data_IF_375500612355
#
_entry.id   IF_375500612355
#
_cell.length_a   1.000
_cell.length_b   1.000
_cell.length_c   1.000
_cell.angle_alpha   90.00
_cell.angle_beta   90.00
_cell.angle_gamma   90.00
#
_symmetry.space_group_name_H-M   'P 1'
#
loop_
_entity.id
_entity.type
_entity.pdbx_description
1 polymer ?
#
# COMPACT_ATOMS: atom_id res chain seq x y z
N UNK A 1 -26.20 -34.39 51.01
CA UNK A 1 -24.66 -33.65 50.70
C UNK A 1 -24.82 -33.67 48.95
N UNK A 2 -25.27 -32.34 48.39
CA UNK A 2 -25.43 -32.34 46.61
C UNK A 2 -24.44 -31.53 46.46
N UNK A 3 -23.68 -32.07 46.37
CA UNK A 3 -22.34 -31.42 45.32
C UNK A 3 -22.69 -30.86 43.65
N UNK A 4 -22.41 -29.55 43.95
CA UNK A 4 -22.74 -28.91 42.76
C UNK A 4 -21.77 -28.24 42.33
N UNK A 5 -21.21 -29.10 40.53
CA UNK A 5 -20.72 -28.94 39.60
C UNK A 5 -20.97 -27.64 38.62
N UNK A 6 -19.78 -26.73 39.31
CA UNK A 6 -20.03 -25.24 38.24
C UNK A 6 -19.33 -25.30 37.41
N UNK A 7 -19.66 -25.47 35.94
CA UNK A 7 -18.83 -25.56 34.74
C UNK A 7 -18.84 -24.40 34.42
N UNK A 8 -17.48 -23.60 34.83
CA UNK A 8 -17.17 -22.49 34.07
C UNK A 8 -16.84 -22.59 32.74
N UNK A 9 -17.30 -22.13 31.90
CA UNK A 9 -17.40 -22.16 30.52
C UNK A 9 -16.74 -20.91 30.15
N UNK A 10 -14.79 -21.37 30.03
CA UNK A 10 -14.21 -19.98 29.67
C UNK A 10 -14.80 -20.19 27.80
N UNK A 11 -15.18 -19.05 27.64
CA UNK A 11 -15.53 -18.21 26.15
C UNK A 11 -13.76 -18.17 25.81
N UNK A 12 -13.44 -18.40 25.07
CA UNK A 12 -11.96 -18.14 23.94
C UNK A 12 -12.77 -17.48 23.31
N UNK A 13 -12.61 -16.19 23.15
CA UNK A 13 -12.84 -15.16 21.65
C UNK A 13 -11.79 -15.51 21.39
N UNK A 14 -11.28 -16.33 20.19
CA UNK A 14 -10.57 -16.44 18.85
C UNK A 14 -10.87 -15.25 18.61
N UNK A 15 -10.13 -14.38 18.51
CA UNK A 15 -9.84 -12.97 17.49
C UNK A 15 -9.32 -13.73 16.18
N UNK A 16 -10.12 -13.78 15.29
CA UNK A 16 -9.88 -14.48 13.92
C UNK A 16 -8.77 -13.90 13.28
N UNK A 17 -7.57 -13.62 13.78
CA UNK A 17 -6.24 -13.21 13.28
C UNK A 17 -6.37 -13.97 11.68
N UNK A 18 -7.54 -12.70 10.94
CA UNK A 18 -7.27 -13.37 9.33
C UNK A 18 -5.71 -13.40 8.51
N UNK A 19 -5.14 -14.64 8.84
CA UNK A 19 -4.62 -15.19 8.34
C UNK A 19 -4.28 -14.41 6.73
N UNK A 20 -3.31 -13.92 5.76
CA UNK A 20 -3.49 -13.28 4.60
C UNK A 20 -3.34 -14.61 4.09
N UNK A 21 -4.22 -15.16 2.54
CA UNK A 21 -3.83 -15.71 1.95
C UNK A 21 -2.30 -15.55 1.02
N UNK A 22 -2.15 -16.52 0.39
CA UNK A 22 -0.99 -16.07 -0.32
C UNK A 22 -0.60 -14.75 -0.89
N UNK A 23 0.23 -14.56 -0.59
CA UNK A 23 0.66 -12.81 -0.74
C UNK A 23 0.42 -12.61 -2.76
N UNK A 24 0.22 -12.12 -3.72
CA UNK A 24 0.12 -11.82 -4.61
C UNK A 24 1.94 -11.31 -4.95
N UNK A 25 2.28 -12.46 -5.96
CA UNK A 25 3.72 -11.90 -6.82
C UNK A 25 3.88 -12.08 -7.90
N UNK A 26 4.93 -11.67 -8.57
CA UNK A 26 4.73 -11.58 -10.02
C UNK A 26 6.19 -11.91 -10.42
N UNK A 27 6.84 -12.74 -11.30
CA UNK A 27 8.28 -12.78 -11.92
C UNK A 27 8.35 -11.73 -13.07
N UNK A 28 8.79 -10.49 -13.24
CA UNK A 28 8.69 -9.40 -13.48
C UNK A 28 9.74 -10.15 -15.36
N UNK A 29 10.42 -10.83 -15.12
CA UNK A 29 11.11 -11.35 -16.06
C UNK A 29 10.23 -11.83 -17.46
N UNK A 30 8.76 -12.61 -17.27
CA UNK A 30 8.16 -12.53 -17.82
C UNK A 30 7.75 -12.24 -18.95
N UNK A 31 7.66 -10.52 -18.57
CA UNK A 31 7.60 -9.01 -19.20
C UNK A 31 8.54 -8.95 -20.43
N UNK A 32 8.75 -8.97 -21.51
CA UNK A 32 9.35 -9.15 -23.00
C UNK A 32 10.63 -7.49 -22.58
N UNK A 33 10.27 -6.36 -22.49
CA UNK A 33 10.24 -5.01 -22.34
C UNK A 33 11.33 -4.73 -21.26
N UNK A 34 12.50 -3.88 -21.34
CA UNK A 34 12.83 -3.00 -20.20
C UNK A 34 11.91 -1.74 -20.41
N UNK A 35 11.14 -0.88 -18.84
CA UNK A 35 10.92 0.09 -18.86
C UNK A 35 12.00 1.38 -19.10
N UNK A 36 12.62 0.71 -20.00
CA UNK A 36 13.64 2.11 -20.85
C UNK A 36 13.32 2.87 -21.00
N UNK A 37 11.96 3.74 -21.20
CA UNK A 37 11.04 5.10 -21.37
C UNK A 37 9.98 5.24 -21.17
N UNK A 38 8.86 6.42 -20.86
CA UNK A 38 7.90 7.12 -20.60
C UNK A 38 7.56 6.30 -21.52
N UNK A 39 7.37 6.27 -22.24
CA UNK A 39 6.17 5.53 -23.91
C UNK A 39 6.35 3.73 -23.25
N UNK A 40 7.25 3.01 -22.79
CA UNK A 40 7.42 1.50 -22.19
C UNK A 40 6.65 1.48 -21.15
N UNK A 41 7.02 2.84 -20.06
CA UNK A 41 6.20 2.12 -18.74
C UNK A 41 4.58 2.85 -19.54
N UNK A 42 3.96 3.22 -20.34
CA UNK A 42 2.58 3.82 -20.66
C UNK A 42 2.32 2.19 -21.05
N UNK A 43 3.19 1.61 -22.13
CA UNK A 43 3.05 0.09 -22.84
C UNK A 43 2.20 -0.63 -22.08
N UNK A 44 3.35 -1.10 -20.62
CA UNK A 44 3.23 -1.78 -19.73
C UNK A 44 2.38 -1.46 -18.48
N UNK A 45 2.12 -0.01 -18.40
CA UNK A 45 0.45 0.24 -17.59
C UNK A 45 -0.67 -0.21 -18.50
N UNK A 46 -0.52 0.04 -19.55
CA UNK A 46 -2.05 -0.30 -20.39
C UNK A 46 -2.22 -1.81 -20.19
N UNK A 47 -1.54 -2.69 -20.39
CA UNK A 47 -1.50 -4.23 -20.25
C UNK A 47 -1.44 -4.03 -19.13
N UNK A 48 -0.99 -3.60 -17.63
CA UNK A 48 -1.62 -4.29 -16.14
C UNK A 48 -2.81 -3.84 -15.98
N UNK A 49 -3.40 -2.58 -16.46
CA UNK A 49 -4.65 -1.88 -16.24
C UNK A 49 -5.68 -3.15 -17.36
N UNK A 50 -5.45 -3.12 -17.96
CA UNK A 50 -6.26 -4.33 -19.06
C UNK A 50 -6.60 -5.80 -18.29
N UNK A 51 -5.30 -5.83 -18.23
CA UNK A 51 -5.55 -7.36 -17.38
C UNK A 51 -6.65 -7.21 -16.17
N UNK A 52 -6.28 -6.31 -15.31
CA UNK A 52 -6.63 -6.47 -13.81
C UNK A 52 -8.30 -5.85 -14.23
N UNK A 53 -8.52 -5.28 -15.02
CA UNK A 53 -10.20 -4.99 -15.31
C UNK A 53 -10.93 -5.85 -15.09
N UNK A 54 -9.82 -7.53 -16.77
CA UNK A 54 -10.58 -8.43 -17.23
C UNK A 54 -10.89 -9.12 -15.69
N UNK A 55 -10.07 -9.15 -14.86
CA UNK A 55 -10.31 -10.26 -13.44
C UNK A 55 -11.09 -9.22 -13.00
N UNK A 56 -11.00 -7.86 -12.76
CA UNK A 56 -12.14 -7.80 -11.90
C UNK A 56 -13.48 -7.58 -12.49
N UNK A 57 -13.70 -7.24 -13.60
CA UNK A 57 -15.23 -8.17 -14.34
C UNK A 57 -15.69 -9.29 -13.68
N UNK A 58 -14.56 -10.52 -13.99
CA UNK A 58 -14.50 -11.51 -13.80
C UNK A 58 -15.03 -11.86 -12.20
N UNK A 59 -14.39 -10.89 -11.11
CA UNK A 59 -14.91 -11.25 -9.87
C UNK A 59 -16.64 -10.74 -9.88
N UNK A 60 -17.19 -9.67 -10.67
CA UNK A 60 -18.47 -9.38 -10.50
C UNK A 60 -19.49 -10.23 -10.73
N UNK A 61 -19.47 -11.47 -11.63
CA UNK A 61 -20.28 -12.08 -12.06
C UNK A 61 -20.09 -13.41 -10.68
N UNK A 62 -19.53 -13.73 -9.65
CA UNK A 62 -19.35 -14.59 -8.53
C UNK A 62 -20.93 -13.91 -7.55
N UNK A 63 -21.90 -14.33 -7.16
CA UNK A 63 -22.60 -14.71 -6.11
C UNK A 63 -22.14 -14.35 -4.96
N UNK A 64 -22.42 -14.38 -3.91
CA UNK A 64 -22.43 -13.59 -2.08
C UNK A 64 -21.91 -15.20 -2.00
N UNK A 65 -22.53 -16.46 -1.93
CA UNK A 65 -21.79 -17.41 -1.31
C UNK A 65 -20.58 -17.87 -2.15
N UNK A 66 -20.33 -17.45 -3.67
CA UNK A 66 -19.23 -17.93 -4.49
C UNK A 66 -17.99 -16.77 -4.20
N UNK A 67 -18.37 -15.88 -3.89
CA UNK A 67 -17.75 -15.12 -3.60
C UNK A 67 -16.83 -15.18 -2.28
N UNK A 68 -17.60 -15.18 -0.93
CA UNK A 68 -17.15 -15.56 -0.08
C UNK A 68 -16.23 -17.38 0.62
N UNK A 69 -17.13 -18.20 -0.18
CA UNK A 69 -16.14 -19.74 -0.44
C UNK A 69 -14.98 -19.06 -1.28
N UNK A 70 -14.53 -18.46 -2.42
CA UNK A 70 -13.49 -17.89 -2.95
C UNK A 70 -12.72 -17.13 -2.15
N UNK A 71 -13.15 -16.22 -1.10
CA UNK A 71 -12.21 -15.27 -0.23
C UNK A 71 -11.73 -16.04 0.61
N UNK A 72 -12.19 -17.47 1.20
CA UNK A 72 -12.58 -18.00 2.62
C UNK A 72 -13.01 -17.52 3.43
N UNK A 73 -14.10 -17.26 3.57
CA UNK A 73 -14.99 -16.03 4.74
C UNK A 73 -16.45 -17.27 4.43
N UNK A 74 -16.90 -16.84 5.67
CA UNK A 74 -18.39 -17.94 6.06
C UNK A 74 -19.44 -16.31 5.85
N UNK A 75 -18.93 -15.17 6.04
CA UNK A 75 -20.14 -14.33 5.71
C UNK A 75 -19.01 -13.07 5.33
N UNK A 76 -19.57 -11.96 4.24
CA UNK A 76 -19.14 -10.83 3.68
C UNK A 76 -19.99 -9.44 3.46
N UNK A 77 -19.03 -8.55 3.89
CA UNK A 77 -19.74 -7.12 3.33
C UNK A 77 -20.21 -6.81 2.02
N UNK A 78 -21.50 -7.51 1.60
CA UNK A 78 -21.46 -7.30 0.17
C UNK A 78 -21.04 -5.66 -0.28
N UNK A 79 -22.07 -5.07 0.57
CA UNK A 79 -22.02 -3.51 0.12
C UNK A 79 -20.76 -2.73 -0.13
N UNK A 80 -19.51 -2.89 0.88
CA UNK A 80 -18.27 -2.62 1.14
C UNK A 80 -17.47 -3.15 0.15
N UNK A 81 -17.74 -4.42 -0.32
CA UNK A 81 -17.06 -5.21 -1.21
C UNK A 81 -17.50 -4.08 -2.85
N UNK A 82 -18.68 -4.13 -2.83
CA UNK A 82 -19.34 -3.41 -4.16
C UNK A 82 -19.15 -1.51 -4.59
N UNK A 83 -18.56 -1.23 -3.39
CA UNK A 83 -17.96 0.46 -3.00
C UNK A 83 -16.47 0.20 -3.23
N UNK A 84 -15.91 -0.86 -2.87
CA UNK A 84 -14.51 -0.63 -3.45
C UNK A 84 -14.05 -0.85 -5.07
N UNK A 85 -15.34 -2.45 -5.66
CA UNK A 85 -15.05 -2.55 -7.21
C UNK A 85 -15.70 -1.17 -7.38
N UNK A 86 -16.29 -0.35 -7.55
CA UNK A 86 -16.45 1.14 -8.13
C UNK A 86 -15.40 1.92 -8.06
N UNK A 87 -14.97 1.95 -6.82
CA UNK A 87 -13.52 2.76 -6.77
C UNK A 87 -12.39 2.38 -7.95
N UNK A 88 -11.93 0.76 -7.27
CA UNK A 88 -11.38 0.44 -8.58
C UNK A 88 -11.52 0.54 -9.60
N UNK A 89 -12.37 0.82 -10.11
CA UNK A 89 -12.86 0.39 -12.09
C UNK A 89 -12.93 2.04 -12.18
N UNK A 90 -13.70 3.23 -11.42
CA UNK A 90 -12.66 4.68 -11.23
C UNK A 90 -11.87 4.40 -11.49
N UNK A 91 -10.64 4.03 -10.21
CA UNK A 91 -8.78 4.19 -10.80
C UNK A 91 -8.68 3.64 -12.05
N UNK A 92 -9.27 2.83 -12.17
CA UNK A 92 -8.72 2.18 -13.61
C UNK A 92 -9.38 2.80 -14.84
N UNK A 93 -9.82 3.63 -14.96
CA UNK A 93 -10.63 4.44 -16.10
C UNK A 93 -9.45 5.70 -16.08
N UNK A 94 -9.35 6.43 -15.14
CA UNK A 94 -8.47 7.28 -14.83
C UNK A 94 -7.17 6.98 -15.45
N UNK A 95 -6.19 5.90 -14.82
CA UNK A 95 -5.23 5.45 -15.20
C UNK A 95 -5.02 4.99 -16.83
N UNK A 96 -5.90 4.45 -16.63
CA UNK A 96 -5.87 3.88 -18.62
C UNK A 96 -6.11 5.43 -19.47
N UNK A 97 -6.52 6.21 -18.98
CA UNK A 97 -6.78 7.22 -19.89
C UNK A 97 -5.37 8.48 -19.74
N UNK A 98 -4.10 8.08 -18.65
CA UNK A 98 -3.19 8.38 -18.79
C UNK A 98 -2.81 7.87 -19.87
N UNK A 99 -2.33 6.53 -19.31
CA UNK A 99 -1.75 5.31 -19.95
C UNK A 99 -1.60 5.65 -21.36
N UNK A 100 -2.98 5.84 -22.31
CA UNK A 100 -3.19 5.91 -23.83
C UNK A 100 -2.70 6.85 -24.28
N UNK A 101 -2.12 8.32 -23.79
CA UNK A 101 -1.79 9.60 -24.09
C UNK A 101 -0.30 9.04 -25.01
N UNK A 102 0.14 7.95 -24.89
CA UNK A 102 1.36 7.84 -25.76
C UNK A 102 1.12 6.88 -26.74
N UNK A 103 -0.14 6.21 -27.36
CA UNK A 103 -0.80 5.15 -28.41
C UNK A 103 -0.47 5.88 -29.66
N UNK A 104 -0.13 6.83 -29.92
CA UNK A 104 0.63 7.29 -31.11
C UNK A 104 1.99 7.17 -31.21
N UNK A 105 2.81 6.74 -30.41
CA UNK A 105 4.59 6.11 -30.14
C UNK A 105 4.04 4.78 -30.58
N UNK A 106 2.82 3.93 -29.48
CA UNK A 106 3.69 2.76 -29.42
C UNK A 106 1.92 2.45 -29.48
N UNK A 107 1.32 1.67 -30.49
CA UNK A 107 -0.35 1.12 -30.69
C UNK A 107 -0.23 -0.06 -29.77
N UNK A 108 0.86 -0.76 -28.65
CA UNK A 108 0.91 -1.91 -27.90
C UNK A 108 -0.56 -1.51 -27.10
N UNK A 109 -1.40 -2.64 -26.84
CA UNK A 109 -2.62 -2.08 -25.42
C UNK A 109 -3.11 -0.98 -25.98
N UNK A 110 -3.54 -0.49 -27.26
CA UNK A 110 -4.57 0.66 -27.29
C UNK A 110 -5.37 0.41 -27.50
N UNK A 111 -6.39 0.46 -27.00
CA UNK A 111 -7.59 0.76 -27.74
C UNK A 111 -8.79 1.99 -26.96
N UNK A 112 -9.98 2.27 -28.05
CA UNK A 112 -10.60 3.22 -27.77
C UNK A 112 -11.49 3.32 -26.14
N UNK A 113 -10.89 3.87 -25.20
CA UNK A 113 -11.93 3.65 -24.05
C UNK A 113 -12.24 5.56 -23.76
N UNK A 114 -13.13 5.48 -23.36
CA UNK A 114 -14.07 7.20 -23.37
C UNK A 114 -14.47 7.22 -22.03
N UNK A 115 -15.10 6.06 -21.39
CA UNK A 115 -15.82 5.80 -20.25
C UNK A 115 -15.94 4.59 -19.53
N UNK A 116 -16.56 4.58 -18.42
CA UNK A 116 -16.15 3.23 -17.64
C UNK A 116 -17.31 2.27 -18.75
N UNK A 117 -18.24 1.75 -19.25
CA UNK A 117 -19.00 1.08 -20.16
C UNK A 117 -17.85 0.75 -21.23
N UNK A 118 -16.96 1.57 -21.88
CA UNK A 118 -15.80 1.51 -23.33
C UNK A 118 -14.94 0.74 -22.48
N UNK A 119 -14.52 0.84 -21.42
CA UNK A 119 -13.31 0.41 -20.57
C UNK A 119 -13.85 -1.63 -19.94
N UNK A 120 -15.06 -1.47 -19.34
CA UNK A 120 -15.73 -2.79 -19.08
C UNK A 120 -15.47 -3.86 -20.65
N UNK A 121 -16.13 -2.81 -21.73
CA UNK A 121 -16.38 -3.57 -23.00
C UNK A 121 -14.80 -4.13 -23.12
N UNK A 122 -13.67 -3.41 -23.36
CA UNK A 122 -12.57 -3.75 -23.80
C UNK A 122 -12.17 -4.87 -22.90
N UNK A 123 -12.49 -5.19 -21.39
CA UNK A 123 -12.11 -5.79 -20.45
C UNK A 123 -12.43 -6.82 -20.52
N UNK A 124 -13.41 -7.10 -20.62
CA UNK A 124 -14.20 -8.47 -21.57
C UNK A 124 -13.60 -8.91 -22.93
N UNK A 125 -13.34 -8.29 -23.79
CA UNK A 125 -12.66 -8.91 -24.85
C UNK A 125 -11.19 -8.86 -24.59
N UNK A 126 -10.60 -8.98 -23.74
CA UNK A 126 -9.14 -8.46 -23.42
C UNK A 126 -8.63 -9.94 -22.97
N UNK A 127 -7.56 -10.47 -24.60
CA UNK A 127 -7.31 -11.81 -24.31
C UNK A 127 -5.72 -11.10 -25.02
N UNK A 128 -4.74 -11.95 -24.74
CA UNK A 128 -3.44 -11.91 -25.47
C UNK A 128 -3.23 -12.98 -26.25
N UNK A 129 -2.91 -13.14 -27.58
CA UNK A 129 -2.83 -13.82 -28.32
C UNK A 129 -2.04 -15.03 -27.95
N UNK A 130 -2.18 -16.08 -28.90
CA UNK A 130 -1.22 -17.02 -28.50
C UNK A 130 0.40 -16.75 -29.25
N UNK A 131 0.53 -16.13 -30.36
CA UNK A 131 1.80 -15.85 -31.30
C UNK A 131 2.02 -14.47 -30.34
N UNK A 132 1.52 -13.82 -29.90
CA UNK A 132 1.96 -12.62 -29.07
C UNK A 132 3.35 -12.32 -28.67
N UNK A 133 3.80 -11.57 -29.10
CA UNK A 133 5.79 -11.18 -27.86
C UNK A 133 5.27 -10.98 -26.56
N UNK A 134 4.10 -10.51 -25.91
CA UNK A 134 3.74 -10.91 -24.68
C UNK A 134 3.21 -11.96 -23.95
N UNK A 135 2.91 -13.27 -24.95
CA UNK A 135 2.20 -14.18 -23.99
C UNK A 135 2.38 -14.54 -23.05
N UNK A 136 4.58 -15.14 -22.59
CA UNK A 136 5.10 -15.26 -21.58
C UNK A 136 4.36 -14.47 -20.24
N UNK A 137 3.62 -13.31 -20.34
CA UNK A 137 3.53 -12.54 -19.46
C UNK A 137 2.04 -12.44 -18.97
N UNK A 138 1.10 -13.04 -19.46
CA UNK A 138 -0.37 -12.76 -19.66
C UNK A 138 -1.06 -13.83 -18.90
N UNK A 139 -0.38 -15.27 -18.61
CA UNK A 139 -1.09 -15.83 -17.49
C UNK A 139 -0.58 -15.77 -15.99
N UNK A 140 1.15 -15.33 -15.79
CA UNK A 140 1.63 -14.76 -14.29
C UNK A 140 0.86 -13.41 -14.67
N UNK A 141 0.21 -12.55 -14.76
CA UNK A 141 -0.15 -11.60 -14.53
C UNK A 141 -1.46 -11.76 -14.19
N UNK A 142 -1.83 -12.53 -15.21
CA UNK A 142 -3.62 -12.56 -14.49
C UNK A 142 -3.25 -13.38 -13.11
N UNK A 143 -2.93 -14.33 -12.87
CA UNK A 143 -3.21 -14.80 -11.92
C UNK A 143 -2.37 -14.02 -10.30
N UNK A 144 -1.00 -13.08 -10.60
CA UNK A 144 -1.35 -11.46 -10.07
C UNK A 144 -2.49 -11.27 -9.67
N UNK A 145 -3.01 -10.67 -10.51
CA UNK A 145 -4.20 -9.72 -10.40
C UNK A 145 -5.72 -10.18 -9.46
N UNK A 146 -5.51 -11.43 -10.02
CA UNK A 146 -6.45 -12.43 -9.40
C UNK A 146 -6.16 -12.41 -7.64
N UNK A 147 -4.93 -12.73 -7.49
CA UNK A 147 -5.06 -12.80 -5.82
C UNK A 147 -4.77 -11.76 -5.55
N UNK A 148 -4.20 -10.45 -6.32
CA UNK A 148 -4.29 -9.18 -5.59
C UNK A 148 -5.73 -8.54 -5.49
N UNK A 149 -6.45 -8.88 -6.25
CA UNK A 149 -8.02 -8.79 -6.07
C UNK A 149 -8.46 -9.42 -4.91
N UNK A 150 -8.16 -10.64 -4.75
CA UNK A 150 -8.89 -11.10 -3.66
C UNK A 150 -8.22 -10.57 -2.22
N UNK A 151 -7.20 -10.22 -2.14
CA UNK A 151 -6.57 -9.87 -0.93
C UNK A 151 -6.92 -8.18 -0.57
N UNK A 152 -7.56 -7.68 -1.95
CA UNK A 152 -8.48 -6.47 -1.65
C UNK A 152 -9.96 -6.44 -0.80
N UNK A 153 -10.56 -7.41 -2.18
CA UNK A 153 -11.67 -8.22 -1.55
C UNK A 153 -12.28 -8.26 -0.04
N UNK A 154 -11.04 -9.24 0.64
CA UNK A 154 -11.29 -10.01 1.66
C UNK A 154 -10.92 -8.84 2.34
N UNK A 155 -10.01 -7.91 2.29
CA UNK A 155 -10.21 -6.77 3.19
C UNK A 155 -11.60 -5.65 3.50
N UNK A 156 -11.92 -5.17 2.22
CA UNK A 156 -13.19 -4.92 2.06
C UNK A 156 -14.40 -5.57 2.70
N UNK A 157 -14.64 -6.57 2.33
CA UNK A 157 -15.55 -8.06 3.39
C UNK A 157 -15.00 -7.91 4.87
N UNK A 158 -13.82 -7.77 5.45
CA UNK A 158 -13.83 -8.14 7.02
C UNK A 158 -13.60 -6.77 7.66
N UNK A 159 -13.23 -6.12 7.18
CA UNK A 159 -12.58 -4.84 8.07
C UNK A 159 -12.84 -3.17 6.62
N UNK A 160 -14.33 -3.22 6.17
CA UNK A 160 -13.94 -2.40 5.41
C UNK A 160 -14.17 -0.65 6.12
N UNK A 161 -13.46 -0.43 7.23
CA UNK A 161 -13.81 1.26 7.95
C UNK A 161 -11.70 0.36 8.43
N UNK A 162 -11.12 -0.31 8.30
CA UNK A 162 -10.03 -0.23 8.42
C UNK A 162 -8.71 -0.42 7.79
N UNK A 163 -9.45 -0.32 6.46
CA UNK A 163 -7.75 -0.64 5.73
C UNK A 163 -7.79 0.75 4.94
N UNK A 164 -6.18 1.07 4.78
CA UNK A 164 -6.12 1.95 4.19
C UNK A 164 -6.56 2.13 2.37
N UNK A 165 -6.59 1.06 2.04
CA UNK A 165 -6.38 0.85 0.49
C UNK A 165 -8.50 0.77 0.19
N UNK A 166 -8.83 -0.07 1.24
CA UNK A 166 -10.52 -0.06 0.89
C UNK A 166 -11.18 1.67 0.50
N UNK A 167 -10.73 2.43 1.56
CA UNK A 167 -11.37 3.11 1.42
C UNK A 167 -10.63 4.58 2.20
N UNK A 168 -11.03 6.08 2.21
CA UNK A 168 -10.93 7.28 3.24
C UNK A 168 -12.32 7.65 4.34
N UNK A 169 -12.14 8.17 5.25
CA UNK A 169 -13.39 8.51 6.06
C UNK A 169 -13.87 9.52 5.74
N UNK A 170 -12.38 10.79 5.35
CA UNK A 170 -12.90 12.35 5.35
C UNK A 170 -11.85 13.03 4.95
N UNK A 171 -11.96 13.85 4.77
CA UNK A 171 -10.32 14.91 4.39
C UNK A 171 -9.53 15.51 5.07
N UNK A 172 -10.14 14.72 6.73
CA UNK A 172 -8.67 14.40 7.19
C UNK A 172 -7.53 13.66 6.83
N UNK A 173 -7.66 12.43 6.30
CA UNK A 173 -6.98 11.38 5.55
C UNK A 173 -6.18 11.84 4.40
N UNK A 174 -5.45 11.55 4.22
CA UNK A 174 -4.45 12.01 3.06
C UNK A 174 -4.00 10.11 2.35
N UNK A 175 -4.16 10.32 1.14
CA UNK A 175 -3.17 8.82 0.35
C UNK A 175 -2.94 9.62 -0.96
N UNK A 176 -2.36 8.99 -2.26
CA UNK A 176 -1.44 9.36 -3.35
C UNK A 176 -2.80 9.58 -4.56
N UNK A 177 -4.15 9.59 -4.06
CA UNK A 177 -5.33 10.03 -4.86
C UNK A 177 -5.03 11.48 -5.68
N UNK A 178 -4.80 12.15 -5.03
CA UNK A 178 -4.62 13.81 -5.35
C UNK A 178 -2.79 13.87 -6.34
N UNK A 179 -2.23 13.07 -6.52
CA UNK A 179 -0.58 13.03 -6.82
C UNK A 179 -0.92 13.00 -8.72
N UNK A 180 -0.12 13.94 -9.14
CA UNK A 180 0.31 13.59 -10.13
C UNK A 180 0.29 12.17 -11.62
N UNK A 181 0.12 11.84 -12.26
CA UNK A 181 0.23 10.28 -13.08
C UNK A 181 2.06 10.17 -13.08
N UNK A 182 2.58 9.31 -12.75
CA UNK A 182 3.91 9.08 -12.58
C UNK A 182 4.57 9.48 -11.00
N UNK A 183 3.92 9.85 -10.42
CA UNK A 183 4.34 10.61 -9.77
C UNK A 183 4.46 9.92 -8.22
N UNK A 184 5.23 9.33 -7.04
CA UNK A 184 5.40 8.28 -6.37
C UNK A 184 5.85 9.10 -4.88
N UNK A 185 5.23 8.48 -3.92
CA UNK A 185 5.92 8.97 -2.59
C UNK A 185 6.07 7.24 -1.62
N UNK A 186 7.51 7.50 -1.26
CA UNK A 186 7.82 6.26 -0.57
C UNK A 186 8.02 6.57 0.61
N UNK A 187 7.35 5.84 1.55
CA UNK A 187 6.97 6.06 2.70
C UNK A 187 7.43 4.75 3.64
N UNK A 188 7.69 4.80 4.77
CA UNK A 188 8.20 3.70 5.74
C UNK A 188 7.98 3.38 6.85
N UNK A 189 6.96 2.39 6.98
CA UNK A 189 6.73 2.15 8.40
C UNK A 189 7.97 1.06 9.85
N UNK A 190 7.66 1.61 10.77
CA UNK A 190 8.05 0.62 11.92
C UNK A 190 7.50 -0.28 12.25
N UNK A 191 7.90 -1.71 11.39
CA UNK A 191 7.15 -2.99 12.44
C UNK A 191 7.55 -3.11 14.06
N UNK A 192 6.76 -3.54 14.87
CA UNK A 192 6.77 -3.85 15.88
C UNK A 192 7.94 -4.91 15.91
N UNK A 193 8.53 -4.80 17.21
CA UNK A 193 9.65 -5.91 17.81
C UNK A 193 10.53 -6.57 16.40
N UNK A 194 10.30 -6.16 15.23
CA UNK A 194 11.52 -6.85 13.96
C UNK A 194 12.60 -5.86 14.43
N UNK A 195 13.91 -6.99 14.14
CA UNK A 195 15.34 -6.85 14.48
C UNK A 195 15.57 -7.37 12.70
N UNK A 196 16.33 -6.64 11.82
CA UNK A 196 17.39 -5.44 12.10
C UNK A 196 16.98 -4.23 12.23
N UNK A 197 17.23 -3.58 12.24
CA UNK A 197 16.83 -2.19 12.20
C UNK A 197 17.56 -1.41 10.77
N UNK A 198 16.89 -1.44 9.94
CA UNK A 198 17.76 -0.93 9.12
C UNK A 198 17.25 0.73 8.47
N UNK A 199 16.98 1.37 9.24
CA UNK A 199 16.62 3.15 9.08
C UNK A 199 17.96 4.03 8.79
N UNK A 200 18.96 3.62 9.81
CA UNK A 200 20.61 4.03 9.06
C UNK A 200 20.71 4.25 7.66
N UNK A 201 20.40 2.76 6.93
CA UNK A 201 20.94 2.11 6.00
C UNK A 201 19.97 2.61 4.92
N UNK A 202 18.59 2.54 4.76
CA UNK A 202 18.00 3.43 4.08
C UNK A 202 17.53 5.02 3.91
N UNK A 203 18.12 5.47 5.63
CA UNK A 203 18.20 7.00 5.11
C UNK A 203 19.49 7.53 4.41
N UNK A 204 20.30 7.10 4.17
CA UNK A 204 21.62 6.82 3.89
C UNK A 204 21.52 6.28 2.22
N UNK A 205 21.11 5.33 2.22
CA UNK A 205 20.86 5.38 0.36
C UNK A 205 20.10 6.28 -0.26
N UNK A 206 18.75 6.39 0.64
CA UNK A 206 18.31 7.80 -0.28
C UNK A 206 18.44 9.00 -0.25
N UNK A 207 19.23 9.42 1.01
CA UNK A 207 20.22 10.83 0.25
C UNK A 207 21.52 10.72 -1.11
N UNK A 208 21.85 9.12 -0.97
CA UNK A 208 23.15 9.44 -1.99
C UNK A 208 22.43 8.75 -3.20
N UNK A 209 20.91 8.76 -3.31
CA UNK A 209 20.14 9.24 -4.75
C UNK A 209 19.78 9.94 -4.83
N UNK A 210 19.39 10.99 -4.05
CA UNK A 210 19.24 12.42 -4.06
C UNK A 210 17.35 12.14 -3.56
N UNK A 211 17.27 11.28 -2.73
CA UNK A 211 15.51 10.93 -2.74
C UNK A 211 15.44 11.43 -1.06
N UNK A 212 14.54 11.85 -0.85
CA UNK A 212 13.88 11.59 0.42
C UNK A 212 12.73 10.70 0.86
N UNK A 213 11.74 10.59 1.70
CA UNK A 213 10.89 9.82 2.42
C UNK A 213 10.32 10.12 3.41
N UNK A 214 8.94 9.67 3.96
CA UNK A 214 8.43 9.66 5.09
C UNK A 214 8.44 8.86 5.84
N UNK A 215 8.85 8.57 7.08
CA UNK A 215 9.37 7.56 8.11
C UNK A 215 8.33 7.91 8.84
N UNK A 216 7.46 6.92 9.03
CA UNK A 216 6.36 6.48 10.46
C UNK A 216 7.12 5.76 11.68
N UNK A 217 6.90 6.68 12.59
CA UNK A 217 7.99 5.70 13.91
C UNK A 217 7.13 6.04 15.06
N UNK A 218 7.30 4.91 16.03
CA UNK A 218 6.36 4.86 17.15
C UNK A 218 7.72 5.32 18.18
N UNK A 219 6.44 6.12 18.93
CA UNK A 219 6.99 7.00 20.01
C UNK A 219 8.30 6.18 21.00
N UNK A 220 7.50 4.76 21.28
CA UNK A 220 8.34 3.78 22.34
C UNK A 220 9.50 3.25 21.58
N UNK A 221 10.12 3.55 20.31
CA UNK A 221 11.11 3.29 19.44
C UNK A 221 11.75 4.22 19.41
N UNK A 222 11.52 5.65 19.63
CA UNK A 222 12.45 6.76 19.68
C UNK A 222 12.83 6.87 20.66
N UNK A 223 11.96 7.06 21.67
CA UNK A 223 12.27 6.88 23.05
C UNK A 223 13.53 5.50 23.88
N UNK A 224 13.56 4.41 23.03
CA UNK A 224 14.80 3.61 23.36
C UNK A 224 15.97 3.98 22.46
N UNK A 225 15.64 4.64 21.33
CA UNK A 225 16.75 4.88 20.57
C UNK A 225 17.86 6.29 21.50
N UNK A 226 17.17 7.09 22.49
CA UNK A 226 17.61 8.45 22.74
C UNK A 226 18.08 7.79 24.28
N UNK A 227 18.21 6.20 24.41
CA UNK A 227 18.52 5.89 25.97
C UNK A 227 19.93 5.31 24.99
N UNK A 228 20.03 4.75 23.88
CA UNK A 228 21.68 4.30 23.86
C UNK A 228 22.34 5.63 22.84
N UNK A 229 21.55 6.41 22.21
CA UNK A 229 22.14 7.30 21.50
C UNK A 229 21.63 9.07 21.42
N UNK A 230 22.97 9.92 21.27
CA UNK A 230 22.58 11.14 21.89
C UNK A 230 21.56 12.16 20.33
N UNK A 231 20.40 12.73 20.57
CA UNK A 231 19.37 13.26 20.19
C UNK A 231 20.35 13.56 18.66
N UNK A 232 21.84 14.40 18.88
CA UNK A 232 22.25 14.78 17.42
C UNK A 232 22.37 13.57 16.37
N UNK A 233 22.97 12.29 16.88
CA UNK A 233 23.13 11.04 16.37
C UNK A 233 21.69 10.79 16.04
N UNK A 234 20.61 10.88 16.38
CA UNK A 234 19.06 10.44 16.01
C UNK A 234 18.47 11.88 15.00
N UNK A 235 18.73 13.14 14.74
CA UNK A 235 18.46 13.86 14.17
C UNK A 235 19.34 13.67 12.46
N UNK A 236 20.78 13.24 12.66
CA UNK A 236 21.65 12.46 11.70
C UNK A 236 21.10 12.02 11.07
N UNK A 237 20.50 10.82 11.41
CA UNK A 237 19.99 9.93 10.85
C UNK A 237 18.60 9.80 9.71
N UNK A 238 18.03 11.13 10.60
CA UNK A 238 17.07 11.50 9.78
C UNK A 238 16.88 12.64 8.74
N UNK A 239 18.42 13.40 9.06
CA UNK A 239 18.79 14.35 7.75
C UNK A 239 17.98 14.36 6.43
N UNK A 240 17.89 15.44 5.97
CA UNK A 240 16.95 15.35 4.74
C UNK A 240 15.23 14.38 4.62
N UNK A 241 14.88 13.88 5.87
CA UNK A 241 13.95 12.85 5.70
C UNK A 241 12.97 13.18 6.09
N UNK A 242 11.38 12.79 6.10
CA UNK A 242 10.31 13.42 7.01
C UNK A 242 10.08 12.86 7.95
N UNK A 243 9.67 12.90 9.15
CA UNK A 243 9.21 12.07 10.29
C UNK A 243 7.62 12.63 10.69
N UNK A 244 7.00 11.12 10.62
CA UNK A 244 5.29 11.45 10.87
C UNK A 244 5.41 10.31 12.21
N UNK A 245 4.29 10.32 12.51
CA UNK A 245 4.21 9.16 13.94
C UNK A 245 3.28 7.73 13.72
N UNK A 246 3.08 6.77 14.16
CA UNK A 246 2.34 5.67 14.27
C UNK A 246 1.66 5.36 15.62
N UNK A 247 1.85 5.94 16.48
CA UNK A 247 1.59 6.17 17.61
C UNK A 247 2.80 5.93 19.00
N UNK A 248 2.71 5.29 20.23
CA UNK A 248 3.59 5.28 20.75
C UNK A 248 4.15 3.88 20.95
N UNK A 249 3.09 2.74 20.37
CA UNK A 249 3.32 1.48 20.48
C UNK A 249 3.24 0.77 19.00
N UNK A 250 3.15 -0.30 18.84
CA UNK A 250 2.48 -1.33 17.31
C UNK A 250 1.38 -1.81 17.62
N UNK A 251 -0.04 -1.35 17.68
CA UNK A 251 -1.46 -2.04 18.38
C UNK A 251 -2.60 -0.91 17.28
N UNK A 252 -3.54 -1.61 17.48
CA UNK A 252 -4.73 -1.19 16.44
C UNK A 252 -5.06 0.26 17.40
N UNK A 253 -4.75 1.36 16.37
CA UNK A 253 -6.09 2.04 16.91
C UNK A 253 -7.20 2.61 17.20
N UNK A 254 -7.99 1.41 16.30
CA UNK A 254 -9.21 1.36 16.08
C UNK A 254 -10.42 0.64 17.10
N UNK A 255 -9.83 -0.19 18.48
CA UNK A 255 -10.64 -0.16 19.34
C UNK A 255 -9.32 0.31 21.05
N UNK A 256 -8.62 0.53 20.95
CA UNK A 256 -7.74 0.98 21.74
C UNK A 256 -8.39 2.08 22.49
N UNK A 257 -8.24 2.46 24.35
CA UNK A 257 -9.15 3.46 24.71
C UNK A 257 -8.02 4.37 24.79
N UNK A 258 -6.87 4.19 24.78
CA UNK A 258 -6.02 5.31 24.67
C UNK A 258 -4.96 5.48 23.60
N UNK A 259 -5.82 5.31 22.95
CA UNK A 259 -5.28 5.79 21.50
C UNK A 259 -4.90 7.15 21.28
N UNK A 260 -5.72 7.83 21.91
CA UNK A 260 -5.44 9.57 21.68
C UNK A 260 -4.76 9.95 22.83
N UNK A 261 -3.55 9.42 23.75
CA UNK A 261 -2.90 9.31 24.16
C UNK A 261 -1.37 9.25 23.31
N UNK A 262 -1.63 8.03 22.66
CA UNK A 262 -0.84 7.20 22.32
C UNK A 262 -0.34 7.75 21.15
N UNK A 263 -1.22 8.76 20.32
CA UNK A 263 -1.04 10.06 19.28
C UNK A 263 0.03 11.15 20.05
N UNK A 264 -0.95 11.79 20.58
CA UNK A 264 0.08 12.71 21.32
C UNK A 264 1.26 12.71 22.02
N UNK A 265 1.70 11.85 22.95
CA UNK A 265 2.77 10.87 23.14
C UNK A 265 3.94 11.24 22.12
N UNK A 266 3.43 10.26 21.31
CA UNK A 266 4.55 10.62 19.77
C UNK A 266 5.04 11.60 19.17
N UNK A 267 3.65 12.49 19.29
CA UNK A 267 3.81 13.72 18.48
C UNK A 267 4.79 14.69 19.43
N UNK A 268 4.74 14.98 20.75
CA UNK A 268 5.24 15.58 21.55
C UNK A 268 7.21 15.33 21.61
N UNK A 269 7.07 13.66 21.69
CA UNK A 269 8.44 13.17 21.77
C UNK A 269 8.65 13.65 20.14
N UNK A 270 8.11 13.47 19.21
CA UNK A 270 8.45 13.37 17.98
C UNK A 270 9.60 15.17 17.04
N UNK A 271 8.24 15.43 17.68
CA UNK A 271 8.53 17.04 17.26
C UNK A 271 9.56 17.80 18.14
N UNK A 272 9.59 17.35 19.37
CA UNK A 272 10.65 17.96 20.28
C UNK A 272 12.32 17.34 19.84
N UNK A 273 12.34 16.17 19.49
CA UNK A 273 13.45 15.76 19.25
C UNK A 273 14.18 15.97 17.87
N UNK A 274 13.12 15.85 17.16
CA UNK A 274 13.41 15.70 15.32
C UNK A 274 12.69 17.03 15.17
N UNK A 275 12.80 18.46 15.53
CA UNK A 275 12.13 19.64 14.79
C UNK A 275 11.80 19.83 13.30
N UNK A 276 13.13 19.87 12.98
CA UNK A 276 13.20 20.07 11.56
C UNK A 276 12.77 18.69 10.27
N UNK A 277 12.70 17.71 10.90
CA UNK A 277 12.11 16.47 10.23
C UNK A 277 10.77 16.16 10.50
N UNK A 278 10.15 16.67 11.29
CA UNK A 278 8.38 16.76 11.87
C UNK A 278 7.84 17.06 10.83
N UNK A 279 6.99 16.27 10.54
CA UNK A 279 5.69 16.64 9.47
C UNK A 279 4.21 15.99 10.39
N UNK A 280 3.21 16.60 10.08
CA UNK A 280 2.25 16.65 11.20
C UNK A 280 1.35 15.01 10.70
N UNK A 281 2.24 14.43 10.57
CA UNK A 281 1.38 13.16 10.22
C UNK A 281 1.35 11.88 11.24
N UNK A 282 0.26 10.96 11.01
CA UNK A 282 -0.22 9.78 11.88
C UNK A 282 -0.77 8.99 10.78
N UNK A 283 -0.04 7.56 10.97
CA UNK A 283 -0.09 6.28 10.40
C UNK A 283 -0.67 5.87 11.18
N UNK A 284 -1.99 4.79 11.17
CA UNK A 284 -2.77 3.91 11.58
C UNK A 284 -1.86 2.60 11.53
N UNK A 285 -1.42 1.91 12.32
CA UNK A 285 -0.66 -0.04 12.60
C UNK A 285 -1.74 -0.05 11.72
N UNK A 286 -1.16 -0.77 10.44
CA UNK A 286 -1.92 -1.80 9.71
C UNK A 286 -2.99 -1.29 9.17
N UNK A 287 -2.75 0.18 8.99
CA UNK A 287 -4.28 0.92 8.71
C UNK A 287 -5.42 0.95 9.25
N UNK A 288 -5.21 0.38 10.82
CA UNK A 288 -6.56 0.16 11.42
C UNK A 288 -6.86 1.80 12.32
N UNK A 289 -8.04 2.48 12.18
CA UNK A 289 -8.29 3.29 12.83
C UNK A 289 -9.82 3.81 12.88
N UNK A 290 -10.05 4.73 13.62
CA UNK A 290 -11.57 4.77 14.18
C UNK A 290 -12.39 5.98 12.69
N UNK A 291 -13.45 5.63 12.73
CA UNK A 291 -14.58 6.84 11.71
C UNK A 291 -14.56 7.76 12.39
N UNK A 292 -14.75 7.74 13.71
CA UNK A 292 -15.38 8.99 14.52
C UNK A 292 -13.78 9.78 15.02
N UNK A 293 -12.97 9.75 14.50
CA UNK A 293 -11.23 10.34 14.80
C UNK A 293 -11.05 11.34 14.50
N UNK A 294 -12.23 12.53 13.32
CA UNK A 294 -11.57 13.77 12.82
C UNK A 294 -11.10 14.50 13.05
N UNK A 295 -12.69 15.01 14.50
CA UNK A 295 -12.33 16.15 15.70
C UNK A 295 -10.93 15.88 15.85
N UNK A 296 -10.63 14.44 16.89
CA UNK A 296 -9.23 14.49 17.17
C UNK A 296 -8.12 14.81 16.22
N UNK A 297 -8.01 14.77 15.30
CA UNK A 297 -6.74 14.72 14.29
C UNK A 297 -6.81 16.52 14.19
N UNK A 298 -8.09 16.87 13.60
CA UNK A 298 -8.37 18.51 13.31
C UNK A 298 -7.88 19.30 14.71
N UNK A 299 -8.34 18.70 15.29
CA UNK A 299 -7.59 19.54 16.59
C UNK A 299 -6.25 19.21 17.23
N UNK A 300 -5.32 18.37 16.83
CA UNK A 300 -4.22 18.38 16.78
C UNK A 300 -3.44 18.69 15.77
N UNK A 301 -3.91 19.58 14.59
CA UNK A 301 -3.62 20.08 13.55
C UNK A 301 -2.95 18.63 12.76
N UNK A 302 -3.30 17.32 13.16
CA UNK A 302 -2.97 16.36 12.28
C UNK A 302 -3.61 15.88 11.30
N UNK A 303 -3.38 15.32 9.95
CA UNK A 303 -3.13 14.63 8.88
C UNK A 303 -3.11 12.86 9.57
N UNK A 304 -4.20 11.91 8.80
CA UNK A 304 -3.62 11.38 8.78
C UNK A 304 -3.53 10.12 7.25
N UNK A 305 -1.89 9.68 7.23
CA UNK A 305 -1.24 9.57 5.90
C UNK A 305 -1.73 7.85 5.82
N UNK A 306 -2.02 7.48 4.28
CA UNK A 306 -2.75 6.16 4.05
C UNK A 306 -1.78 6.19 3.01
N UNK A 307 -2.06 4.50 2.56
CA UNK A 307 -1.08 4.14 1.15
C UNK A 307 -1.94 3.43 0.25
N UNK A 308 -1.64 3.44 -1.13
CA UNK A 308 -1.96 3.35 -1.94
C UNK A 308 -1.47 1.50 -2.50
N UNK A 309 0.06 1.42 -2.30
CA UNK A 309 0.68 0.54 -2.62
C UNK A 309 1.66 -0.08 -1.47
N UNK A 310 1.10 -1.29 -1.24
CA UNK A 310 2.06 -2.16 0.08
C UNK A 310 3.04 -3.41 -0.66
N UNK A 311 4.11 -2.79 0.06
CA UNK A 311 4.92 -3.93 -0.49
C UNK A 311 5.03 -5.29 -0.16
N UNK A 312 3.97 -5.77 0.94
CA UNK A 312 3.92 -6.89 1.80
C UNK A 312 5.28 -7.24 2.41
N UNK A 313 6.10 -6.41 2.84
CA UNK A 313 7.52 -6.68 3.22
C UNK A 313 7.41 -6.89 4.81
N UNK A 314 6.23 -6.48 5.10
CA UNK A 314 6.35 -6.29 7.07
C UNK A 314 5.91 -7.73 7.56
N UNK A 315 5.82 -8.64 7.14
CA UNK A 315 4.85 -10.28 7.48
C UNK A 315 6.83 -11.00 7.11
N UNK A 316 7.18 -10.56 6.23
CA UNK A 316 8.84 -11.47 6.24
C UNK A 316 8.59 -12.78 5.48
N UNK A 317 7.06 -12.61 4.88
CA UNK A 317 6.66 -13.76 3.33
C UNK A 317 7.58 -13.25 2.72
N UNK A 318 7.54 -12.09 1.95
CA UNK A 318 8.29 -12.14 0.60
C UNK A 318 9.69 -12.09 0.63
N UNK A 319 10.72 -12.14 0.07
CA UNK A 319 11.62 -11.90 -0.31
C UNK A 319 11.84 -10.56 -1.25
N UNK A 320 12.92 -9.83 -0.95
CA UNK A 320 13.46 -8.61 -1.24
C UNK A 320 12.80 -8.68 -2.83
N UNK A 321 13.69 -9.28 -3.80
CA UNK A 321 13.07 -9.49 -4.95
C UNK A 321 11.45 -9.32 -5.15
N UNK A 322 11.04 -10.12 -4.57
CA UNK A 322 9.32 -10.51 -4.78
C UNK A 322 7.98 -9.01 -4.70
N UNK A 323 9.02 -9.04 -2.98
CA UNK A 323 8.33 -7.31 -2.83
C UNK A 323 8.45 -6.19 -3.61
N UNK A 324 10.06 -6.32 -4.56
CA UNK A 324 10.23 -5.31 -5.53
C UNK A 324 9.61 -5.37 -6.59
N UNK A 325 9.24 -6.32 -7.33
CA UNK A 325 8.37 -6.46 -8.54
C UNK A 325 7.31 -6.67 -7.82
N UNK A 326 6.55 -6.57 -6.89
CA UNK A 326 4.92 -6.69 -6.46
C UNK A 326 4.97 -5.00 -6.65
N UNK A 327 5.91 -4.11 -5.73
CA UNK A 327 5.35 -2.53 -6.16
C UNK A 327 5.53 -2.43 -7.70
N UNK A 328 6.21 -2.78 -8.42
CA UNK A 328 6.71 -2.19 -9.82
C UNK A 328 5.49 -2.43 -9.95
N UNK A 329 5.00 -3.67 -10.14
CA UNK A 329 3.56 -4.12 -11.17
C UNK A 329 2.52 -3.36 -10.39
N UNK A 330 2.59 -2.80 -8.94
CA UNK A 330 1.27 -2.14 -8.67
C UNK A 330 1.68 -0.68 -8.97
N UNK A 331 2.57 -0.16 -9.35
CA UNK A 331 3.19 0.77 -10.15
C UNK A 331 2.41 1.48 -10.94
N UNK A 332 2.67 0.23 -12.29
CA UNK A 332 1.72 0.11 -13.45
C UNK A 332 0.97 0.53 -13.85
N UNK A 333 0.13 -0.55 -12.87
CA UNK A 333 -1.26 -0.75 -12.17
C UNK A 333 -2.26 0.74 -12.02
N UNK A 334 -1.35 1.58 -10.66
CA UNK A 334 -1.82 2.91 -10.12
C UNK A 334 -1.69 3.93 -10.25
N UNK A 335 -0.17 4.02 -11.23
CA UNK A 335 0.41 5.16 -11.57
C UNK A 335 0.70 5.90 -11.19
N UNK A 336 0.42 5.86 -9.75
CA UNK A 336 0.82 6.93 -9.33
C UNK A 336 0.27 6.74 -7.25
N UNK A 337 0.96 7.26 -6.64
CA UNK A 337 0.69 6.86 -4.98
C UNK A 337 1.15 6.84 -3.90
N UNK A 338 1.01 6.64 -2.75
CA UNK A 338 1.88 6.05 -1.62
C UNK A 338 1.84 5.04 -1.76
N UNK A 339 3.76 4.67 -1.36
CA UNK A 339 4.15 3.48 -1.70
C UNK A 339 4.70 3.16 -0.51
N UNK A 340 4.56 1.93 0.84
CA UNK A 340 4.53 1.47 1.92
C UNK A 340 5.57 0.65 2.00
N UNK A 341 6.78 0.63 2.29
CA UNK A 341 7.76 -0.52 2.77
C UNK A 341 8.16 -0.73 4.50
N UNK A 342 8.53 -1.47 4.88
CA UNK A 342 9.04 -1.60 6.14
C UNK A 342 10.44 -1.23 6.67
N UNK A 343 10.94 -0.72 7.22
CA UNK A 343 12.32 -0.23 7.74
C UNK A 343 13.30 -1.53 8.71
N UNK A 344 12.22 -2.67 8.92
CA UNK A 344 12.86 -3.30 9.80
C UNK A 344 13.05 -4.94 8.86
N UNK A 345 12.65 -4.90 7.65
CA UNK A 345 12.90 -5.82 7.16
C UNK A 345 14.46 -6.04 6.18
N UNK A 346 15.53 -6.69 5.70
CA UNK A 346 16.42 -7.34 5.38
C UNK A 346 16.00 -7.22 3.82
N UNK A 347 15.45 -8.04 3.24
CA UNK A 347 14.19 -7.52 2.44
C UNK A 347 14.39 -6.05 1.38
N UNK A 348 14.19 -5.36 2.31
CA UNK A 348 14.54 -3.83 1.89
C UNK A 348 15.45 -3.61 1.61
N UNK A 349 16.72 -3.52 1.63
CA UNK A 349 18.08 -3.83 0.71
C UNK A 349 18.56 -4.34 -0.73
N UNK A 350 17.65 -5.26 -0.35
CA UNK A 350 17.25 -6.09 -2.02
C UNK A 350 16.37 -5.12 -3.09
N UNK A 351 14.91 -5.02 -2.39
CA UNK A 351 14.14 -4.37 -3.31
C UNK A 351 14.31 -2.95 -3.54
N UNK A 352 15.02 -1.89 -2.59
CA UNK A 352 15.08 -0.73 -2.95
C UNK A 352 15.45 -0.22 -4.09
N UNK A 353 16.84 -0.64 -4.12
CA UNK A 353 18.18 -0.71 -5.36
C UNK A 353 17.75 -1.17 -6.39
N UNK A 354 16.88 -2.05 -6.70
CA UNK A 354 16.50 -2.54 -7.70
C UNK A 354 15.23 -1.62 -8.52
N UNK A 355 14.19 -1.69 -7.31
CA UNK A 355 13.38 -0.79 -7.62
C UNK A 355 13.75 0.49 -8.32
N UNK A 356 14.71 1.32 -7.78
CA UNK A 356 14.70 2.90 -7.93
C UNK A 356 15.89 2.44 -9.47
N UNK A 357 16.65 1.35 -9.89
CA UNK A 357 17.28 1.21 -10.94
C UNK A 357 15.83 1.22 -12.30
N UNK A 358 14.77 -0.34 -11.60
CA UNK A 358 13.99 -0.43 -12.92
C UNK A 358 13.03 0.82 -13.40
N UNK A 359 12.80 2.06 -12.70
CA UNK A 359 12.39 3.06 -12.90
C UNK A 359 12.75 4.09 -12.80
N UNK A 360 13.89 4.02 -13.06
CA UNK A 360 14.97 5.69 -13.23
C UNK A 360 14.77 5.61 -15.04
N UNK A 361 14.76 4.98 -15.80
CA UNK A 361 14.31 6.02 -17.73
C UNK A 361 13.12 5.97 -17.59
N UNK A 362 11.92 5.35 -16.99
CA UNK A 362 10.87 4.95 -17.08
C UNK A 362 9.97 6.56 -17.14
N UNK A 363 10.50 7.65 -16.55
CA UNK A 363 9.91 8.55 -15.95
C UNK A 363 8.78 9.30 -15.20
N UNK A 364 8.88 7.73 -14.22
CA UNK A 364 8.81 8.43 -12.43
C UNK A 364 9.32 9.41 -11.96
N UNK A 365 8.52 10.21 -11.38
CA UNK A 365 9.12 10.98 -10.36
C UNK A 365 8.81 10.70 -8.91
N UNK A 366 9.56 11.34 -7.93
CA UNK A 366 10.18 10.75 -6.48
C UNK A 366 9.37 11.96 -6.01
N UNK A 367 8.00 12.31 -4.89
CA UNK A 367 7.59 13.14 -4.54
C UNK A 367 8.43 13.52 -3.72
N UNK A 368 8.60 15.02 -3.12
CA UNK A 368 9.08 15.26 -1.81
C UNK A 368 8.51 15.44 -0.72
N UNK A 369 8.75 14.46 0.47
CA UNK A 369 8.23 14.23 1.73
C UNK A 369 7.62 15.63 2.07
N UNK A 370 7.78 16.69 1.97
CA UNK A 370 7.57 17.88 2.19
C UNK A 370 6.13 18.32 1.63
N UNK A 371 5.62 18.40 0.80
CA UNK A 371 4.78 18.44 0.00
C UNK A 371 3.97 17.61 -0.31
N UNK A 372 4.17 15.76 -0.23
CA UNK A 372 3.06 15.27 -0.77
C UNK A 372 2.13 14.84 -0.16
N UNK A 373 1.90 15.63 1.19
CA UNK A 373 0.65 15.07 1.90
C UNK A 373 -0.23 16.47 2.01
N UNK A 374 0.66 17.66 1.59
CA UNK A 374 -0.14 19.49 1.96
C UNK A 374 -1.69 18.97 1.35
#
# INVERSE_FOLDING_TARGET
MRIVFLFSAWLLSFGAIAAPGDVATLDRSTWPEQLSSPTLFDVASRAEILMFARVLLASESLDEASLAQRLGLRTLNLESVNQLRQRLWQRLLTNYNFAQQSCDQDASFCFLVEDMATLREQAAKFQVSDDSYYIKWAEPSRLFHAQYLDEQLRKAALFPQTSSEVGRFGDYERNGDAMNDRLFLLTFDSAANATPDNTAWVTEYLRKSNMNATFFVLGKDIQARLADRSVASLQGTYSQQCVGVQGWEFRSHSHWQDWQDSVRRSVELVKGKLPENYVPLFRPPEGQRRSDAEGFFTSQGLRVALWDIDAQDGAGKLKGSQSAQRVLTLMLLWRHGVINFNVKQDALKTAMPWLITQTAPSGIGWADCQDAFR
#
